data_IF_805474350104
#
_entry.id   IF_805474350104
#
_cell.length_a   1.000
_cell.length_b   1.000
_cell.length_c   1.000
_cell.angle_alpha   90.00
_cell.angle_beta   90.00
_cell.angle_gamma   90.00
#
_symmetry.space_group_name_H-M   'P 1'
#
loop_
_entity.id
_entity.type
_entity.pdbx_description
1 polymer ?
#
# COMPACT_ATOMS: atom_id res chain seq x y z
N UNK A 1 -18.11 -16.96 -13.83
CA UNK A 1 -17.29 -17.98 -13.39
C UNK A 1 -15.89 -18.55 -13.93
N UNK A 2 -14.92 -18.18 -13.61
CA UNK A 2 -13.30 -18.13 -13.93
C UNK A 2 -13.26 -20.44 -14.32
N UNK A 3 -12.94 -20.83 -14.77
CA UNK A 3 -12.51 -22.36 -14.98
C UNK A 3 -11.55 -22.99 -13.93
N UNK A 4 -11.82 -23.52 -13.02
CA UNK A 4 -10.77 -24.32 -12.46
C UNK A 4 -9.24 -25.23 -12.90
N UNK A 5 -9.43 -25.37 -14.08
CA UNK A 5 -8.67 -25.64 -14.75
C UNK A 5 -7.30 -24.36 -15.25
N UNK A 6 -7.95 -22.65 -15.14
CA UNK A 6 -6.90 -21.98 -15.24
C UNK A 6 -5.97 -21.77 -13.89
N UNK A 7 -7.15 -21.89 -12.59
CA UNK A 7 -6.42 -22.28 -11.20
C UNK A 7 -4.83 -23.28 -11.38
N UNK A 8 -5.64 -24.25 -11.42
CA UNK A 8 -4.45 -25.40 -12.37
C UNK A 8 -3.23 -25.17 -12.95
N UNK A 9 -3.36 -24.45 -13.78
CA UNK A 9 -2.34 -24.15 -14.99
C UNK A 9 -1.53 -22.98 -14.22
N UNK A 10 -2.35 -22.01 -13.51
CA UNK A 10 -1.31 -21.11 -12.64
C UNK A 10 -0.29 -21.75 -11.77
N UNK A 11 -1.63 -22.84 -10.87
CA UNK A 11 -0.45 -23.40 -10.46
C UNK A 11 1.04 -24.44 -10.83
N UNK A 12 1.16 -25.06 -11.68
CA UNK A 12 1.64 -25.38 -12.66
C UNK A 12 3.31 -24.44 -13.31
N UNK A 13 2.71 -23.55 -13.39
CA UNK A 13 3.88 -22.39 -13.59
C UNK A 13 4.16 -21.93 -12.70
N UNK A 14 4.09 -22.33 -11.39
CA UNK A 14 4.68 -22.14 -10.08
C UNK A 14 5.65 -22.83 -9.69
N UNK A 15 6.02 -23.68 -10.09
CA UNK A 15 6.55 -24.87 -9.75
C UNK A 15 8.86 -25.19 -9.75
N UNK A 16 9.02 -23.60 -10.90
CA UNK A 16 10.43 -23.72 -11.30
C UNK A 16 11.57 -23.25 -11.03
N UNK A 17 10.86 -21.48 -10.59
CA UNK A 17 11.43 -20.13 -9.82
C UNK A 17 10.66 -19.43 -9.08
N UNK A 18 9.92 -20.15 -8.24
CA UNK A 18 8.89 -19.51 -7.91
C UNK A 18 8.43 -19.47 -6.61
N UNK A 19 8.79 -19.45 -5.73
CA UNK A 19 9.05 -19.06 -3.82
C UNK A 19 8.62 -17.85 -3.49
N UNK A 20 9.54 -17.08 -4.23
CA UNK A 20 9.64 -15.72 -4.49
C UNK A 20 8.05 -15.11 -5.00
N UNK A 21 8.18 -15.26 -6.27
CA UNK A 21 6.96 -14.69 -7.22
C UNK A 21 5.41 -15.30 -6.28
N UNK A 22 5.42 -16.61 -5.80
CA UNK A 22 4.60 -17.03 -4.87
C UNK A 22 4.13 -15.87 -4.03
N UNK A 23 5.20 -15.38 -3.00
CA UNK A 23 5.02 -15.16 -1.85
C UNK A 23 4.46 -13.65 -1.64
N UNK A 24 5.59 -12.87 -2.72
CA UNK A 24 5.39 -11.24 -2.97
C UNK A 24 4.30 -10.82 -3.96
N UNK A 25 3.57 -11.62 -4.88
CA UNK A 25 2.87 -11.18 -6.38
C UNK A 25 1.69 -12.15 -5.79
N UNK A 26 1.57 -13.69 -5.67
CA UNK A 26 0.16 -14.58 -6.05
C UNK A 26 -0.34 -14.72 -4.22
N UNK A 27 0.48 -14.81 -3.77
CA UNK A 27 0.06 -14.70 -1.69
C UNK A 27 -0.69 -13.03 -1.44
N UNK A 28 -0.22 -11.91 -1.95
CA UNK A 28 -0.77 -10.84 -1.63
C UNK A 28 -2.19 -10.56 -2.48
N UNK A 29 -2.17 -10.83 -3.68
CA UNK A 29 -3.07 -10.67 -4.48
C UNK A 29 -4.36 -12.01 -4.21
N UNK A 30 -3.84 -12.87 -3.73
CA UNK A 30 -5.06 -13.90 -3.02
C UNK A 30 -5.53 -13.35 -2.25
N UNK A 31 -4.67 -13.01 -1.11
CA UNK A 31 -4.71 -12.39 0.42
C UNK A 31 -6.36 -11.01 -0.08
N UNK A 32 -5.79 -10.37 -0.46
CA UNK A 32 -6.76 -8.97 -1.15
C UNK A 32 -7.89 -9.28 -1.49
N UNK A 33 -7.79 -10.37 -2.58
CA UNK A 33 -9.34 -10.73 -3.43
C UNK A 33 -10.09 -11.61 -2.48
N UNK A 34 -9.61 -12.00 -1.20
CA UNK A 34 -10.43 -13.02 -0.54
C UNK A 34 -11.15 -11.72 0.92
N UNK A 35 -10.08 -10.57 1.08
CA UNK A 35 -10.57 -9.77 1.66
C UNK A 35 -11.59 -8.42 0.94
N UNK A 36 -11.70 -8.58 0.00
CA UNK A 36 -12.69 -8.20 -0.73
C UNK A 36 -13.64 -8.36 -0.90
N UNK A 37 -13.53 -10.00 -0.82
CA UNK A 37 -15.03 -10.45 -0.63
C UNK A 37 -15.85 -10.70 0.48
N UNK A 38 -14.95 -10.88 1.63
CA UNK A 38 -15.42 -10.85 3.06
C UNK A 38 -15.54 -9.62 3.14
N UNK A 39 -15.14 -8.38 3.53
CA UNK A 39 -14.99 -6.97 3.64
C UNK A 39 -16.62 -6.63 3.30
N UNK A 40 -16.86 -6.70 1.61
CA UNK A 40 -17.34 -6.26 0.55
C UNK A 40 -16.59 -4.75 0.37
N UNK A 41 -15.96 -5.01 0.41
CA UNK A 41 -15.06 -3.81 -0.42
C UNK A 41 -15.95 -2.96 -1.73
N UNK A 42 -15.73 -2.19 -1.66
CA UNK A 42 -16.03 -1.01 -3.07
C UNK A 42 -14.73 -0.36 -2.74
N UNK A 43 -14.36 0.23 -4.27
CA UNK A 43 -13.41 0.94 -4.52
C UNK A 43 -14.18 1.89 -5.91
N UNK A 44 -13.93 3.40 -5.49
CA UNK A 44 -14.39 4.32 -6.60
C UNK A 44 -13.49 5.64 -6.60
N UNK A 45 -13.78 6.54 -7.75
CA UNK A 45 -12.66 7.29 -7.61
C UNK A 45 -10.92 6.96 -7.95
N UNK A 46 -10.85 5.39 -8.43
CA UNK A 46 -9.27 5.39 -9.53
C UNK A 46 -8.81 6.19 -10.45
N UNK A 47 -9.67 6.72 -11.19
CA UNK A 47 -9.48 7.26 -12.21
C UNK A 47 -8.60 9.28 -11.69
N UNK A 48 -8.90 9.42 -10.50
CA UNK A 48 -8.56 10.59 -9.78
C UNK A 48 -7.17 10.43 -9.66
N UNK A 49 -6.26 8.83 -9.40
CA UNK A 49 -4.91 8.82 -9.04
C UNK A 49 -4.02 8.45 -10.48
N UNK A 50 -3.09 9.47 -10.39
CA UNK A 50 -2.49 9.89 -11.46
C UNK A 50 -1.64 8.24 -12.52
N UNK A 51 -1.48 8.43 -13.71
CA UNK A 51 -0.90 7.21 -14.14
C UNK A 51 0.42 7.41 -14.35
N UNK A 52 0.54 8.82 -14.54
CA UNK A 52 2.20 9.39 -14.55
C UNK A 52 2.72 10.62 -13.49
N UNK A 53 3.73 10.37 -13.45
CA UNK A 53 4.33 11.53 -12.21
C UNK A 53 4.25 10.79 -11.28
N UNK A 54 4.88 12.13 -9.93
CA UNK A 54 4.96 11.93 -8.66
C UNK A 54 3.07 12.25 -8.26
N UNK A 55 2.93 11.17 -7.43
CA UNK A 55 1.69 11.99 -6.27
C UNK A 55 1.74 11.44 -4.45
N UNK A 56 1.08 12.06 -3.93
CA UNK A 56 0.98 11.85 -2.83
C UNK A 56 -0.74 11.08 -2.62
N UNK A 57 -0.58 10.11 -1.94
CA UNK A 57 -2.09 9.54 -1.50
C UNK A 57 -2.03 9.20 -0.10
N UNK A 58 -2.67 9.96 0.17
CA UNK A 58 -3.05 10.90 1.93
C UNK A 58 -4.49 10.18 2.35
N UNK A 59 -4.48 8.59 2.74
CA UNK A 59 -5.45 8.22 3.14
C UNK A 59 -5.82 8.25 4.62
N UNK A 60 -6.79 8.61 4.92
CA UNK A 60 -6.86 8.08 6.79
C UNK A 60 -6.69 6.44 7.13
N UNK A 61 -6.27 6.22 8.37
CA UNK A 61 -5.87 5.16 8.57
C UNK A 61 -7.02 4.37 9.82
N UNK A 62 -7.36 2.99 9.32
CA UNK A 62 -8.23 2.21 10.11
C UNK A 62 -8.29 1.37 11.32
N UNK A 63 -6.86 1.72 12.45
CA UNK A 63 -6.63 1.29 13.37
C UNK A 63 -6.22 -0.38 13.92
N UNK A 64 -5.90 -0.88 12.45
CA UNK A 64 -5.81 -2.14 12.33
C UNK A 64 -4.43 -2.40 11.61
N UNK A 65 -3.20 -2.68 12.17
CA UNK A 65 -1.94 -3.58 11.67
C UNK A 65 -1.60 -2.94 10.60
N UNK A 66 -1.73 -2.09 9.66
CA UNK A 66 -1.36 -1.55 8.24
C UNK A 66 -1.78 -2.62 7.40
N UNK A 67 -3.23 -3.67 7.77
CA UNK A 67 -3.44 -3.90 6.59
C UNK A 67 -4.42 -3.07 5.81
N UNK A 68 -4.91 -1.98 6.19
CA UNK A 68 -5.37 -0.87 5.11
C UNK A 68 -4.43 -0.32 3.93
N UNK A 69 -2.89 -0.59 4.58
CA UNK A 69 -2.07 0.09 3.84
C UNK A 69 -2.27 -0.88 3.16
N UNK A 70 -2.19 -2.18 2.88
CA UNK A 70 -1.77 -3.17 1.73
C UNK A 70 -2.86 -3.28 1.21
N UNK A 71 -4.44 -3.59 1.66
CA UNK A 71 -5.29 -3.32 0.64
C UNK A 71 -5.59 -2.27 0.01
N UNK A 72 -5.06 -0.78 0.37
CA UNK A 72 -4.84 0.28 -0.78
C UNK A 72 -3.92 0.17 -1.84
N UNK A 73 -2.59 -0.40 -1.23
CA UNK A 73 -1.71 -0.53 -2.00
C UNK A 73 -2.04 -1.45 -3.74
N UNK A 74 -2.62 -2.63 -3.07
CA UNK A 74 -3.25 -3.42 -3.84
C UNK A 74 -3.93 -2.96 -4.89
N UNK A 75 -5.39 -2.33 -4.28
CA UNK A 75 -6.21 -1.41 -5.56
C UNK A 75 -5.33 -0.49 -6.02
N UNK A 76 -4.58 0.51 -5.78
CA UNK A 76 -3.73 1.71 -6.32
C UNK A 76 -2.77 0.39 -7.45
N UNK A 77 -2.67 -0.50 -7.19
CA UNK A 77 -1.74 -1.07 -8.31
C UNK A 77 -2.50 -2.05 -9.20
N UNK A 78 -3.60 -2.28 -8.97
CA UNK A 78 -4.81 -2.82 -9.93
C UNK A 78 -5.11 -2.38 -10.83
N UNK A 79 -5.71 -0.93 -9.91
CA UNK A 79 -6.59 -0.25 -11.06
C UNK A 79 -5.42 0.63 -12.35
N UNK A 80 -4.10 1.02 -11.50
CA UNK A 80 -3.15 2.14 -12.12
C UNK A 80 -2.32 1.21 -12.78
N UNK A 81 -1.95 0.22 -12.66
CA UNK A 81 -0.63 -0.68 -12.62
C UNK A 81 0.34 -0.02 -12.42
N UNK A 82 0.60 1.28 -11.21
CA UNK A 82 1.86 1.32 -10.52
C UNK A 82 1.54 0.64 -9.08
N UNK A 83 2.94 0.55 -8.87
CA UNK A 83 3.66 -0.07 -7.53
C UNK A 83 3.39 1.38 -6.69
N UNK A 84 2.65 1.35 -5.58
CA UNK A 84 2.51 2.65 -4.65
C UNK A 84 3.76 2.20 -3.72
N UNK A 85 4.66 3.55 -3.07
CA UNK A 85 5.74 3.60 -2.06
C UNK A 85 5.12 3.81 -0.69
N UNK A 86 4.65 2.64 0.33
CA UNK A 86 3.83 2.94 1.37
C UNK A 86 5.11 3.48 2.88
N UNK A 87 5.14 4.54 3.28
CA UNK A 87 6.00 4.91 4.15
C UNK A 87 5.29 4.08 5.08
N UNK A 88 5.89 3.29 6.24
CA UNK A 88 5.58 2.47 7.21
C UNK A 88 6.69 2.85 8.25
N UNK A 89 6.07 2.57 9.89
CA UNK A 89 6.88 2.52 10.78
C UNK A 89 8.00 1.33 10.77
N UNK A 90 9.15 2.55 11.19
CA UNK A 90 10.41 1.93 11.39
C UNK A 90 10.85 0.21 11.78
N UNK A 91 10.27 -0.23 12.50
CA UNK A 91 10.04 -1.35 12.92
C UNK A 91 10.10 -2.83 11.73
N UNK A 92 9.48 -2.16 10.08
CA UNK A 92 9.54 -2.83 9.67
C UNK A 92 11.02 -3.10 9.18
N UNK A 93 11.52 -2.69 8.95
CA UNK A 93 13.28 -2.38 9.06
C UNK A 93 13.89 -2.69 9.96
N UNK A 94 13.82 -3.46 11.64
CA UNK A 94 14.39 -3.79 12.17
C UNK A 94 15.26 -4.93 12.15
N UNK A 95 14.65 -5.33 11.20
CA UNK A 95 15.52 -7.11 11.03
C UNK A 95 15.32 -7.30 9.68
N UNK A 96 16.03 -8.37 8.83
CA UNK A 96 16.42 -9.01 7.42
C UNK A 96 15.14 -9.36 7.44
N UNK A 97 14.55 -10.14 8.82
CA UNK A 97 13.36 -11.13 8.20
C UNK A 97 12.07 -10.48 8.30
N UNK A 98 11.87 -9.01 8.47
CA UNK A 98 10.93 -7.93 8.28
C UNK A 98 11.09 -6.70 7.27
N UNK A 99 12.52 -6.79 7.01
CA UNK A 99 12.90 -5.53 5.75
C UNK A 99 12.44 -6.36 4.42
N UNK A 100 12.97 -7.40 4.09
CA UNK A 100 13.42 -8.03 3.21
C UNK A 100 11.80 -7.89 2.49
N UNK A 101 10.44 -8.47 2.92
CA UNK A 101 9.34 -8.61 2.93
C UNK A 101 9.04 -7.49 2.54
N UNK A 102 9.36 -6.32 3.57
CA UNK A 102 8.62 -4.89 3.38
C UNK A 102 9.14 -4.33 2.02
N UNK A 103 10.01 -3.99 1.41
CA UNK A 103 10.86 -3.90 0.29
C UNK A 103 10.43 -4.20 -0.74
N UNK A 104 9.81 -5.49 -0.69
CA UNK A 104 9.43 -6.28 -1.69
C UNK A 104 8.20 -5.55 -1.88
N UNK A 105 7.45 -5.36 -1.11
CA UNK A 105 5.75 -5.02 -1.08
C UNK A 105 6.04 -3.56 -1.02
N UNK A 106 6.93 -2.88 -1.99
CA UNK A 106 7.29 -1.25 -1.48
C UNK A 106 6.89 -0.75 -0.90
N UNK A 107 7.34 -1.00 1.04
CA UNK A 107 7.20 -0.35 1.55
C UNK A 107 8.78 0.07 1.89
N UNK A 108 8.73 1.64 2.88
CA UNK A 108 9.44 2.07 3.02
C UNK A 108 9.78 3.03 3.96
N UNK A 109 10.65 3.40 4.74
CA UNK A 109 10.64 3.88 6.35
C UNK A 109 10.22 5.06 6.03
N UNK A 110 9.59 5.36 6.75
CA UNK A 110 8.61 7.11 7.24
C UNK A 110 9.20 8.19 7.41
N UNK A 111 10.23 9.03 6.37
CA UNK A 111 10.73 10.07 6.91
C UNK A 111 10.91 10.52 5.64
N UNK A 112 10.99 11.98 5.82
CA UNK A 112 10.75 13.11 4.46
C UNK A 112 11.31 12.82 3.88
N UNK A 113 13.45 12.54 3.79
CA UNK A 113 14.48 11.69 2.96
C UNK A 113 13.61 10.75 1.89
N UNK A 114 13.08 9.90 2.30
CA UNK A 114 12.85 8.78 1.38
C UNK A 114 11.12 9.01 0.85
N UNK A 115 10.60 9.56 1.38
CA UNK A 115 9.04 9.49 0.74
C UNK A 115 9.76 11.45 -0.38
N UNK A 116 10.69 12.05 -0.56
CA UNK A 116 10.88 12.79 -1.26
C UNK A 116 11.84 12.37 -2.47
N UNK A 117 12.77 11.33 -2.26
CA UNK A 117 13.18 10.64 -2.98
C UNK A 117 12.50 9.28 -3.94
N UNK A 118 11.21 9.06 -3.33
CA UNK A 118 10.09 8.20 -4.52
C UNK A 118 9.95 9.07 -5.24
N UNK A 119 9.38 10.36 -4.92
CA UNK A 119 8.70 11.26 -5.46
C UNK A 119 9.74 11.80 -6.54
N UNK A 120 10.91 12.22 -6.26
CA UNK A 120 11.59 12.61 -7.45
C UNK A 120 12.11 11.87 -8.71
N UNK A 121 11.46 10.32 -8.03
CA UNK A 121 11.30 9.42 -8.87
C UNK A 121 10.12 8.99 -9.90
N UNK A 122 9.15 10.45 -9.75
CA UNK A 122 7.85 10.06 -10.41
C UNK A 122 7.05 8.87 -9.85
N UNK A 123 7.06 8.29 -8.55
CA UNK A 123 6.68 7.28 -7.62
C UNK A 123 5.56 8.02 -7.09
N UNK A 124 4.26 7.24 -6.80
CA UNK A 124 2.97 7.21 -6.08
C UNK A 124 4.25 6.85 -4.46
N UNK A 125 3.26 7.54 -3.08
CA UNK A 125 4.02 7.65 -2.32
C UNK A 125 2.49 7.71 -1.72
N UNK A 126 2.46 6.38 -0.83
CA UNK A 126 1.34 6.38 0.30
C UNK A 126 1.74 6.61 1.72
N UNK A 127 1.09 7.96 2.16
CA UNK A 127 1.63 8.04 3.55
C UNK A 127 -0.37 8.69 4.45
N UNK A 128 -0.08 7.54 5.42
CA UNK A 128 -1.10 7.96 6.58
C UNK A 128 -0.99 9.53 7.14
N UNK A 129 -1.54 10.64 6.96
CA UNK A 129 -1.45 11.78 8.26
C UNK A 129 -1.60 11.39 9.11
N UNK A 130 -2.46 9.91 9.82
CA UNK A 130 -2.98 10.19 11.00
C UNK A 130 -1.75 9.63 12.01
N UNK A 131 -0.78 9.09 11.08
CA UNK A 131 0.14 8.30 11.16
C UNK A 131 -0.05 7.27 12.82
N UNK A 132 0.84 6.90 13.91
CA UNK A 132 0.37 5.96 14.87
C UNK A 132 -0.55 5.90 15.24
N UNK A 133 -1.03 7.18 15.71
CA UNK A 133 -2.48 7.71 16.13
C UNK A 133 -3.99 6.64 15.54
N UNK A 134 -3.43 7.25 14.37
CA UNK A 134 -4.56 6.32 13.48
C UNK A 134 -4.14 4.55 13.25
N UNK A 135 -2.76 4.28 12.98
CA UNK A 135 -2.81 3.09 13.36
C UNK A 135 -3.05 2.00 14.05
N UNK A 136 -3.01 2.49 14.98
CA UNK A 136 -2.86 1.92 16.63
C UNK A 136 -4.01 2.60 17.62
N UNK A 137 -5.17 2.98 16.86
CA UNK A 137 -6.33 3.86 17.36
C UNK A 137 -7.27 2.59 17.85
N UNK A 138 -7.68 2.29 19.39
CA UNK A 138 -8.32 1.01 19.89
C UNK A 138 -10.06 1.01 19.11
N UNK A 139 -10.34 -0.32 18.94
CA UNK A 139 -11.81 0.01 18.52
C UNK A 139 -13.19 0.65 18.80
N UNK A 140 -12.58 1.38 20.51
CA UNK A 140 -13.62 2.47 20.31
C UNK A 140 -13.62 3.60 19.99
N UNK A 141 -12.71 4.26 19.42
CA UNK A 141 -12.17 5.39 18.53
C UNK A 141 -12.16 5.00 16.43
N UNK A 142 -12.86 3.33 16.75
CA UNK A 142 -13.32 3.05 15.03
C UNK A 142 -14.40 4.22 14.51
N UNK A 143 -13.89 4.97 12.88
CA UNK A 143 -15.20 5.92 12.41
C UNK A 143 -14.60 6.97 12.94
N UNK A 144 -13.64 7.14 13.89
CA UNK A 144 -13.33 8.28 14.57
C UNK A 144 -11.78 9.00 13.23
N UNK A 145 -11.80 10.18 12.90
CA UNK A 145 -11.08 10.51 11.97
C UNK A 145 -9.69 11.35 13.37
N UNK A 146 -8.72 10.74 12.98
CA UNK A 146 -7.53 11.37 13.85
C UNK A 146 -6.66 12.38 13.57
N UNK A 147 -6.12 13.46 13.81
CA UNK A 147 -5.41 15.06 12.93
C UNK A 147 -4.38 14.40 12.74
N UNK A 148 -5.07 15.08 11.56
CA UNK A 148 -3.53 14.60 10.44
C UNK A 148 -2.29 15.88 10.39
N UNK A 149 -1.16 15.33 10.69
CA UNK A 149 -0.09 15.71 10.80
C UNK A 149 0.29 16.56 9.08
N UNK A 150 0.68 17.73 9.41
CA UNK A 150 0.70 18.82 8.39
C UNK A 150 2.26 18.69 7.51
N UNK A 151 2.90 17.53 7.39
CA UNK A 151 4.09 17.24 6.71
C UNK A 151 3.97 16.90 5.52
N UNK A 152 2.47 15.93 5.09
CA UNK A 152 2.90 15.60 3.66
C UNK A 152 1.99 17.08 2.78
N UNK A 153 1.63 17.89 3.62
CA UNK A 153 1.56 18.89 2.41
C UNK A 153 2.66 20.04 2.35
N UNK A 154 3.47 20.17 2.91
CA UNK A 154 5.09 20.34 2.77
C UNK A 154 5.68 19.79 1.35
N UNK A 155 5.65 18.47 1.93
CA UNK A 155 6.28 17.62 0.96
C UNK A 155 5.33 18.03 -0.50
N UNK A 156 4.57 17.76 -0.60
CA UNK A 156 3.45 18.48 -1.80
C UNK A 156 3.75 19.24 -2.39
N UNK A 157 3.88 20.75 -1.67
CA UNK A 157 4.64 21.81 -2.09
C UNK A 157 5.89 21.79 -2.41
N UNK A 158 6.80 21.77 -1.71
CA UNK A 158 8.01 20.98 -2.24
C UNK A 158 8.34 20.52 -3.81
N UNK A 159 7.44 19.15 -3.56
CA UNK A 159 7.07 18.39 -5.31
C UNK A 159 6.92 18.68 -6.01
N UNK A 160 5.83 19.81 -5.80
CA UNK A 160 4.93 20.34 -6.94
C UNK A 160 4.14 18.93 -7.55
N UNK A 161 3.53 17.86 -6.34
CA UNK A 161 2.71 16.73 -6.59
C UNK A 161 0.87 16.89 -6.02
N UNK A 162 0.53 16.74 -6.88
CA UNK A 162 -1.17 16.24 -6.08
C UNK A 162 -1.02 15.38 -5.03
N UNK A 163 -2.06 15.70 -4.06
CA UNK A 163 -2.18 15.23 -3.13
C UNK A 163 -3.92 14.53 -3.25
N UNK A 164 -3.81 12.99 -3.21
CA UNK A 164 -4.95 11.99 -3.76
C UNK A 164 -5.39 12.19 -2.29
#
# INVERSE_FOLDING_TARGET
MKNPKDFLNLFSSLTNDNSENLIYRVFPHFVAEIARKYFRLQVEGTENIPRRGPALICPNHSGYSGFDALLLAHEISKSTGRIPRVLTHHLWFATKATSVPAEKLGFIEANTANATAQLKKNNLVNLFPEGEYGNFKPTVERYQIQEFKRGFIRLAIQRQCPII
#
